data_IF_749286692872
#
_entry.id   IF_749286692872
#
_cell.length_a   1.000
_cell.length_b   1.000
_cell.length_c   1.000
_cell.angle_alpha   90.00
_cell.angle_beta   90.00
_cell.angle_gamma   90.00
#
_symmetry.space_group_name_H-M   'P 1'
#
loop_
_entity.id
_entity.type
_entity.pdbx_description
1 polymer ?
#
# COMPACT_ATOMS: atom_id res chain seq x y z
N UNK A 1 22.50 -21.54 -6.56
CA UNK A 1 22.17 -20.32 -6.73
C UNK A 1 20.34 -20.46 -7.62
N UNK A 2 19.94 -21.06 -8.45
CA UNK A 2 18.67 -20.85 -8.67
C UNK A 2 17.49 -21.28 -7.88
N UNK A 3 17.85 -21.56 -6.53
CA UNK A 3 16.81 -21.84 -5.53
C UNK A 3 16.88 -20.12 -5.18
N UNK A 4 17.57 -19.54 -4.33
CA UNK A 4 17.57 -18.14 -4.32
C UNK A 4 16.58 -17.02 -4.41
N UNK A 5 17.06 -17.38 -6.20
CA UNK A 5 16.60 -16.43 -7.19
C UNK A 5 14.87 -16.67 -7.21
N UNK A 6 14.25 -17.82 -7.08
CA UNK A 6 13.11 -17.87 -6.68
C UNK A 6 12.41 -17.83 -5.52
N UNK A 7 13.21 -17.91 -4.10
CA UNK A 7 12.81 -17.25 -3.01
C UNK A 7 12.79 -15.63 -3.02
N UNK A 8 13.89 -14.96 -3.88
CA UNK A 8 14.04 -13.69 -4.28
C UNK A 8 12.26 -13.08 -5.00
N UNK A 9 12.12 -14.01 -5.71
CA UNK A 9 11.15 -13.76 -6.87
C UNK A 9 9.69 -13.30 -6.24
N UNK A 10 9.33 -14.64 -5.08
CA UNK A 10 8.45 -14.77 -4.58
C UNK A 10 8.02 -13.90 -3.57
N UNK A 11 9.27 -13.80 -2.83
CA UNK A 11 8.86 -12.39 -1.84
C UNK A 11 8.90 -10.84 -2.49
N UNK A 12 9.75 -10.81 -3.67
CA UNK A 12 9.21 -9.61 -4.76
C UNK A 12 7.47 -9.80 -4.85
N UNK A 13 7.17 -10.84 -5.15
CA UNK A 13 5.95 -10.83 -5.87
C UNK A 13 4.69 -10.72 -4.67
N UNK A 14 5.22 -11.06 -3.51
CA UNK A 14 4.72 -10.88 -1.72
C UNK A 14 4.16 -9.69 -1.85
N UNK A 15 5.45 -8.52 -1.73
CA UNK A 15 5.15 -7.36 -1.64
C UNK A 15 4.17 -6.39 -2.59
N UNK A 16 4.79 -7.15 -3.92
CA UNK A 16 4.00 -6.10 -4.98
C UNK A 16 1.97 -6.80 -4.65
N UNK A 17 2.13 -8.10 -4.22
CA UNK A 17 0.88 -8.48 -3.64
C UNK A 17 0.31 -8.04 -2.38
N UNK A 18 1.14 -7.21 -1.34
CA UNK A 18 1.16 -6.49 0.03
C UNK A 18 0.59 -5.54 -0.16
N UNK A 19 0.76 -4.86 -1.69
CA UNK A 19 -0.15 -3.55 -1.95
C UNK A 19 -1.80 -3.35 -2.09
N UNK A 20 -1.77 -5.17 -2.25
CA UNK A 20 -3.09 -5.50 -3.08
C UNK A 20 -3.88 -6.78 -3.01
N UNK A 21 -4.22 -7.70 -1.68
CA UNK A 21 -4.10 -8.82 -2.00
C UNK A 21 -5.35 -8.80 -1.14
N UNK A 22 -5.79 -8.42 -0.12
CA UNK A 22 -7.10 -8.27 0.67
C UNK A 22 -6.87 -6.72 0.82
N UNK A 23 -8.70 -6.72 0.80
CA UNK A 23 -9.68 -5.26 1.14
C UNK A 23 -8.96 -4.28 2.08
N UNK A 24 -8.42 -5.22 3.52
CA UNK A 24 -7.40 -4.44 4.31
C UNK A 24 -6.52 -4.37 3.92
N UNK A 25 -5.69 -4.55 3.23
CA UNK A 25 -4.54 -4.37 2.75
C UNK A 25 -3.69 -3.17 2.26
N UNK A 26 -5.23 -2.98 1.31
CA UNK A 26 -5.33 -1.85 -0.01
C UNK A 26 -5.51 -0.86 0.89
N UNK A 27 -6.40 -1.01 1.63
CA UNK A 27 -7.24 0.35 2.57
C UNK A 27 -6.08 0.79 3.47
N UNK A 28 -5.42 -0.35 4.51
CA UNK A 28 -4.08 -0.15 4.76
C UNK A 28 -2.91 0.94 4.09
N UNK A 29 -2.97 0.63 2.87
CA UNK A 29 -1.46 0.87 2.72
C UNK A 29 -1.82 2.19 1.46
N UNK A 30 -3.16 2.16 0.99
CA UNK A 30 -4.20 3.77 0.94
C UNK A 30 -3.96 4.45 1.68
N UNK A 31 -4.51 3.98 2.72
CA UNK A 31 -4.34 4.75 3.75
C UNK A 31 -3.23 5.63 4.45
N UNK A 32 -2.09 4.77 4.26
CA UNK A 32 -0.68 5.21 4.70
C UNK A 32 -0.03 6.03 3.68
N UNK A 33 0.00 5.57 2.32
CA UNK A 33 0.27 6.58 1.69
C UNK A 33 -0.15 7.87 1.00
N UNK A 34 -1.88 7.68 1.14
CA UNK A 34 -2.78 9.01 1.63
C UNK A 34 -2.37 9.80 2.52
N UNK A 35 -1.88 9.33 3.99
CA UNK A 35 -1.28 10.19 4.81
C UNK A 35 -0.35 11.13 4.38
N UNK A 36 0.98 10.40 3.27
CA UNK A 36 1.96 10.91 3.10
C UNK A 36 2.06 12.08 2.99
N UNK A 37 0.97 11.72 0.90
CA UNK A 37 0.45 12.94 0.26
C UNK A 37 -0.35 13.65 0.89
N UNK A 38 -1.13 13.68 2.07
CA UNK A 38 -1.94 14.56 2.57
C UNK A 38 -1.77 15.26 3.37
N UNK A 39 -0.28 15.00 3.81
CA UNK A 39 1.05 15.99 4.66
C UNK A 39 1.36 16.54 3.90
N UNK A 40 2.30 16.29 2.93
CA UNK A 40 2.83 16.64 1.64
C UNK A 40 2.03 18.01 0.77
N UNK A 41 1.00 17.50 0.94
CA UNK A 41 0.39 18.79 0.05
C UNK A 41 -0.82 19.68 0.76
N UNK A 42 -1.38 19.49 1.85
CA UNK A 42 -2.05 20.04 2.46
C UNK A 42 -1.70 20.38 4.17
N UNK A 43 -0.85 19.90 4.23
CA UNK A 43 -0.60 19.36 5.62
C UNK A 43 -1.69 18.61 6.92
N UNK A 44 -2.41 18.07 6.27
CA UNK A 44 -3.61 17.45 6.62
C UNK A 44 -3.25 15.95 6.60
N UNK A 45 -3.02 15.14 7.04
CA UNK A 45 -2.78 13.89 7.34
C UNK A 45 -4.07 12.65 7.45
N UNK A 46 -4.46 13.25 8.36
CA UNK A 46 -5.80 12.33 8.29
C UNK A 46 -6.90 11.96 7.44
N UNK A 47 -7.21 13.86 6.91
CA UNK A 47 -7.57 13.46 5.14
C UNK A 47 -6.86 13.04 4.74
N UNK A 48 -5.77 13.07 4.06
CA UNK A 48 -4.88 12.26 3.36
C UNK A 48 -4.87 10.53 3.46
N UNK A 49 -5.39 10.47 4.73
CA UNK A 49 -5.60 8.76 4.87
C UNK A 49 -6.26 8.19 4.81
N UNK A 50 -7.47 9.20 5.00
CA UNK A 50 -9.11 8.86 4.98
C UNK A 50 -9.03 8.59 3.57
N UNK A 51 -8.93 9.57 2.41
CA UNK A 51 -9.28 9.79 0.85
C UNK A 51 -8.47 8.44 0.16
N UNK A 52 -7.15 8.05 0.92
CA UNK A 52 -6.17 7.55 0.42
C UNK A 52 -6.44 6.04 0.74
N UNK A 53 -7.54 5.69 2.13
CA UNK A 53 -8.07 4.28 2.70
C UNK A 53 -9.09 3.73 1.91
N UNK A 54 -9.98 5.09 1.49
CA UNK A 54 -11.72 4.89 0.69
C UNK A 54 -10.74 4.67 -0.87
N UNK A 55 -10.35 5.48 -1.76
CA UNK A 55 -9.20 4.70 -2.52
C UNK A 55 -8.90 3.27 -2.94
N UNK A 56 -8.20 2.99 -1.68
CA UNK A 56 -7.82 1.78 -1.71
C UNK A 56 -8.74 0.77 -0.85
N UNK A 57 -10.07 1.00 -0.55
CA UNK A 57 -11.06 -0.03 -0.40
C UNK A 57 -12.06 -0.14 -1.69
N UNK A 58 -11.59 0.89 -2.49
CA UNK A 58 -12.47 0.65 -3.96
C UNK A 58 -11.37 -0.45 -4.65
N UNK A 59 -10.52 0.15 -5.07
CA UNK A 59 -9.34 -1.18 -6.06
C UNK A 59 -8.57 -2.12 -5.11
#
# INVERSE_FOLDING_TARGET
MTRTYLVAALLCVSVLAACGNTRGQRVATGAIGGAAAGQVIADEPIAGAAVGGLIGAVR
#
